data_IF_913056376254
#
_entry.id   IF_913056376254
#
_cell.length_a   1.000
_cell.length_b   1.000
_cell.length_c   1.000
_cell.angle_alpha   90.00
_cell.angle_beta   90.00
_cell.angle_gamma   90.00
#
_symmetry.space_group_name_H-M   'P 1'
#
loop_
_entity.id
_entity.type
_entity.pdbx_description
1 polymer ?
#
# COMPACT_ATOMS: atom_id res chain seq x y z
N UNK A 1 -9.99 0.34 32.04
CA UNK A 1 -9.96 -1.07 32.73
C UNK A 1 -10.91 -1.51 32.19
N UNK A 2 -10.47 -2.71 31.30
CA UNK A 2 -11.68 -4.07 30.42
C UNK A 2 -12.43 -4.99 32.18
N UNK A 3 -13.16 -4.77 32.28
CA UNK A 3 -13.52 -5.77 33.26
C UNK A 3 -12.73 -6.97 33.39
N UNK A 4 -12.96 -7.90 34.38
CA UNK A 4 -12.12 -9.12 34.17
C UNK A 4 -13.03 -9.84 33.88
N UNK A 5 -12.49 -11.11 33.55
CA UNK A 5 -13.29 -12.27 32.55
C UNK A 5 -14.21 -12.98 33.94
N UNK A 6 -13.87 -12.62 34.98
CA UNK A 6 -14.57 -13.41 35.85
C UNK A 6 -15.70 -12.32 36.09
N UNK A 7 -15.67 -11.02 36.16
CA UNK A 7 -16.68 -9.64 36.36
C UNK A 7 -17.94 -10.38 35.33
N UNK A 8 -17.33 -10.41 34.35
CA UNK A 8 -18.09 -10.96 32.94
C UNK A 8 -19.53 -12.10 32.93
N UNK A 9 -19.08 -13.35 34.00
CA UNK A 9 -19.67 -14.38 33.95
C UNK A 9 -20.35 -14.29 35.26
N UNK A 10 -19.97 -13.69 36.06
CA UNK A 10 -20.32 -12.79 37.08
C UNK A 10 -21.82 -12.39 36.75
N UNK A 11 -21.74 -11.49 35.80
CA UNK A 11 -22.91 -10.67 35.10
C UNK A 11 -23.55 -11.23 34.62
N UNK A 12 -22.83 -12.47 33.69
CA UNK A 12 -23.93 -13.43 32.95
C UNK A 12 -25.03 -14.27 33.78
N UNK A 13 -24.30 -14.80 35.16
CA UNK A 13 -25.15 -15.46 36.00
C UNK A 13 -26.79 -14.61 36.61
N UNK A 14 -26.00 -13.34 36.74
CA UNK A 14 -27.40 -12.74 37.41
C UNK A 14 -28.44 -12.64 37.09
N UNK A 15 -28.04 -12.30 35.08
CA UNK A 15 -29.62 -12.05 34.01
C UNK A 15 -29.87 -13.12 33.62
N UNK A 16 -29.23 -14.93 34.06
CA UNK A 16 -30.08 -15.97 33.66
C UNK A 16 -31.25 -16.47 33.66
N UNK A 17 -31.88 -15.90 34.84
CA UNK A 17 -33.25 -15.75 34.94
C UNK A 17 -33.83 -15.02 35.54
N UNK A 18 -33.72 -13.23 35.01
CA UNK A 18 -34.20 -12.72 34.95
C UNK A 18 -35.29 -11.74 33.66
N UNK A 19 -36.38 -11.29 33.55
CA UNK A 19 -37.14 -10.83 32.56
C UNK A 19 -36.46 -9.57 31.87
N UNK A 20 -35.73 -9.15 31.10
CA UNK A 20 -34.91 -8.32 31.22
C UNK A 20 -35.82 -7.23 30.47
N UNK A 21 -36.45 -6.18 30.99
CA UNK A 21 -37.45 -5.01 30.38
C UNK A 21 -36.33 -4.08 29.54
N UNK A 22 -36.88 -3.66 28.90
CA UNK A 22 -36.58 -1.72 27.95
C UNK A 22 -36.42 -0.78 28.63
N UNK A 23 -35.56 0.36 28.70
CA UNK A 23 -35.26 1.48 29.63
C UNK A 23 -36.51 2.43 30.04
N UNK A 24 -37.48 2.48 28.71
CA UNK A 24 -38.84 2.75 29.01
C UNK A 24 -39.59 2.42 30.31
N UNK A 25 -39.73 1.28 30.61
CA UNK A 25 -40.21 0.36 31.44
C UNK A 25 -39.08 0.62 33.04
N UNK A 26 -40.07 1.30 33.67
CA UNK A 26 -39.76 1.86 35.15
C UNK A 26 -39.40 0.87 35.72
N UNK A 27 -39.13 -0.20 35.81
CA UNK A 27 -38.76 -1.49 36.85
C UNK A 27 -37.34 -2.01 36.56
N UNK A 28 -37.27 -2.50 38.22
CA UNK A 28 -35.50 -2.72 38.52
C UNK A 28 -34.46 -1.69 38.57
N UNK A 29 -33.37 -1.60 38.13
CA UNK A 29 -32.49 -0.79 38.44
C UNK A 29 -32.31 0.04 36.80
N UNK A 30 -33.67 0.47 36.85
CA UNK A 30 -34.07 1.44 35.69
C UNK A 30 -33.32 2.36 35.01
N UNK A 31 -33.33 3.49 37.22
CA UNK A 31 -32.52 4.77 36.80
C UNK A 31 -31.04 4.69 36.94
N UNK A 32 -30.54 3.89 37.57
CA UNK A 32 -28.97 3.36 37.23
C UNK A 32 -28.57 3.40 35.39
N UNK A 33 -29.25 2.03 35.12
CA UNK A 33 -29.39 2.24 33.77
C UNK A 33 -29.72 3.30 32.69
N UNK A 34 -30.40 4.34 33.30
CA UNK A 34 -30.43 5.46 32.38
C UNK A 34 -29.58 6.69 32.81
N UNK A 35 -28.94 6.59 33.91
CA UNK A 35 -28.39 7.68 34.26
C UNK A 35 -26.66 7.03 33.43
N UNK A 36 -26.13 5.76 33.68
CA UNK A 36 -25.07 4.80 32.76
C UNK A 36 -24.79 5.30 31.37
N UNK A 37 -26.59 5.24 30.70
CA UNK A 37 -26.75 5.20 29.50
C UNK A 37 -26.76 6.90 29.26
N UNK A 38 -27.31 7.80 29.66
CA UNK A 38 -26.97 9.21 29.76
C UNK A 38 -25.52 9.78 29.45
N UNK A 39 -24.83 9.40 30.45
CA UNK A 39 -23.14 9.66 30.72
C UNK A 39 -22.60 9.33 29.48
N UNK A 40 -23.08 7.60 28.81
CA UNK A 40 -22.44 7.52 27.91
C UNK A 40 -22.73 8.31 26.50
N UNK A 41 -24.07 8.81 26.27
CA UNK A 41 -24.46 9.91 25.84
C UNK A 41 -23.70 11.03 25.76
N UNK A 42 -23.20 11.52 26.88
CA UNK A 42 -23.18 12.98 27.25
C UNK A 42 -21.07 12.43 26.46
N UNK A 43 -20.52 11.27 26.91
CA UNK A 43 -19.34 11.16 26.72
C UNK A 43 -19.01 11.36 24.94
N UNK A 44 -20.10 10.22 24.67
CA UNK A 44 -20.39 10.03 22.77
C UNK A 44 -20.72 11.54 22.13
N UNK A 45 -21.39 12.61 22.53
CA UNK A 45 -21.74 13.96 22.01
C UNK A 45 -20.31 14.77 22.23
N UNK A 46 -19.64 14.82 23.53
CA UNK A 46 -18.58 15.43 23.85
C UNK A 46 -17.68 15.27 22.61
N UNK A 47 -17.06 13.78 22.60
CA UNK A 47 -16.24 12.85 21.42
C UNK A 47 -16.80 13.51 20.32
N UNK A 48 -17.81 13.49 19.63
CA UNK A 48 -18.36 13.79 17.93
C UNK A 48 -18.08 15.06 17.91
N UNK A 49 -18.60 16.29 18.96
CA UNK A 49 -18.08 17.86 18.93
C UNK A 49 -16.65 17.58 18.80
N UNK A 50 -15.99 17.18 19.48
CA UNK A 50 -14.49 17.39 19.62
C UNK A 50 -13.74 16.94 18.29
N UNK A 51 -14.29 15.69 17.27
CA UNK A 51 -13.85 15.00 16.86
C UNK A 51 -12.92 14.00 16.74
N UNK A 52 -12.61 13.58 17.59
CA UNK A 52 -12.23 12.26 18.82
C UNK A 52 -12.95 11.23 18.55
N UNK A 53 -14.03 11.00 17.96
CA UNK A 53 -14.61 9.45 17.87
C UNK A 53 -13.54 9.09 16.48
N UNK A 54 -13.17 7.64 16.78
CA UNK A 54 -12.53 6.75 16.31
C UNK A 54 -13.32 6.85 14.64
N UNK A 55 -14.03 6.32 14.41
CA UNK A 55 -14.83 6.93 13.02
C UNK A 55 -14.64 7.95 12.26
N UNK A 56 -14.75 9.25 12.80
CA UNK A 56 -14.15 10.43 12.19
C UNK A 56 -12.80 10.58 11.49
N UNK A 57 -11.69 9.73 12.95
CA UNK A 57 -10.76 10.07 12.96
C UNK A 57 -10.33 9.11 11.42
N UNK A 58 -10.70 8.17 11.52
CA UNK A 58 -10.46 6.61 10.84
C UNK A 58 -10.92 7.27 9.04
N UNK A 59 -11.74 7.89 9.04
CA UNK A 59 -12.65 8.41 7.62
C UNK A 59 -11.66 9.69 7.27
N UNK A 60 -11.21 10.43 8.19
CA UNK A 60 -10.02 11.52 7.76
C UNK A 60 -8.80 10.69 6.97
N UNK A 61 -8.06 10.13 7.92
CA UNK A 61 -7.10 8.97 7.46
C UNK A 61 -7.43 8.48 6.29
N UNK A 62 -8.58 7.79 5.59
CA UNK A 62 -8.58 7.13 4.76
C UNK A 62 -8.94 8.35 3.76
N UNK A 63 -9.53 9.53 3.62
CA UNK A 63 -9.22 10.64 2.63
C UNK A 63 -8.03 11.06 2.18
N UNK A 64 -7.57 10.83 3.18
CA UNK A 64 -5.49 11.35 2.84
C UNK A 64 -5.04 10.53 2.04
N UNK A 65 -4.96 8.97 2.56
CA UNK A 65 -4.32 7.36 1.96
C UNK A 65 -5.16 7.25 0.80
N UNK A 66 -6.26 7.29 0.66
CA UNK A 66 -6.94 7.18 -0.73
C UNK A 66 -7.30 7.96 -1.36
N UNK A 67 -6.57 9.16 -1.25
CA UNK A 67 -6.94 10.51 -2.37
C UNK A 67 -6.35 9.99 -3.42
N UNK A 68 -7.40 10.76 -4.85
CA UNK A 68 -7.03 10.14 -6.32
C UNK A 68 -5.60 10.48 -6.82
N UNK A 69 -4.81 9.68 -6.95
CA UNK A 69 -3.83 10.42 -7.61
C UNK A 69 -3.27 10.27 -9.46
N UNK A 70 -3.36 11.46 -10.02
CA UNK A 70 -2.86 11.10 -11.55
C UNK A 70 -1.35 10.67 -11.91
N UNK A 71 -1.27 9.84 -12.24
CA UNK A 71 -0.13 9.45 -12.67
C UNK A 71 0.58 9.63 -14.00
N UNK A 72 1.63 9.50 -14.27
CA UNK A 72 2.81 9.94 -15.56
C UNK A 72 1.74 9.37 -16.59
N UNK A 73 1.62 10.09 -17.89
CA UNK A 73 1.45 10.10 -18.95
C UNK A 73 2.30 8.82 -19.76
N UNK A 74 2.28 8.20 -20.58
CA UNK A 74 2.78 6.67 -20.84
C UNK A 74 3.53 7.59 -22.13
N UNK A 75 4.76 7.28 -21.24
CA UNK A 75 5.77 8.31 -21.93
C UNK A 75 6.58 6.83 -22.91
N UNK A 76 8.03 6.69 -23.86
CA UNK A 76 8.60 5.73 -24.59
C UNK A 76 9.77 5.82 -23.01
N UNK A 77 9.72 6.16 -22.38
CA UNK A 77 10.40 6.37 -20.95
C UNK A 77 10.44 6.66 -20.09
N UNK A 78 10.64 5.82 -18.79
CA UNK A 78 10.26 5.77 -17.68
C UNK A 78 11.36 7.42 -17.20
N UNK A 79 10.53 8.32 -16.37
CA UNK A 79 11.25 8.96 -16.02
C UNK A 79 11.41 9.12 -14.44
N UNK A 80 12.00 10.12 -14.26
CA UNK A 80 12.58 10.52 -12.77
C UNK A 80 11.22 11.95 -12.37
N UNK A 81 11.00 11.73 -10.91
CA UNK A 81 10.01 12.66 -10.63
C UNK A 81 8.73 12.40 -10.73
N UNK A 82 7.96 11.38 -11.75
CA UNK A 82 6.98 11.36 -12.19
C UNK A 82 5.87 10.43 -11.69
N UNK A 83 4.80 10.10 -11.89
CA UNK A 83 4.26 8.99 -10.51
C UNK A 83 3.67 7.92 -11.31
N UNK A 84 4.13 7.05 -10.99
CA UNK A 84 3.94 5.28 -11.20
C UNK A 84 3.36 4.35 -9.82
N UNK A 85 3.06 3.52 -10.67
CA UNK A 85 2.54 2.30 -9.57
C UNK A 85 3.57 0.91 -10.36
N UNK A 86 3.99 0.42 -9.15
CA UNK A 86 4.53 -1.14 -9.69
C UNK A 86 3.48 -2.19 -9.00
N UNK A 87 3.32 -2.88 -10.62
CA UNK A 87 2.13 -4.15 -10.25
C UNK A 87 3.28 -5.21 -10.68
N UNK A 88 2.19 -6.56 -10.13
CA UNK A 88 3.40 -7.17 -10.29
C UNK A 88 2.58 -8.24 -11.82
N UNK A 89 3.33 -8.84 -12.79
CA UNK A 89 3.35 -8.94 -13.69
C UNK A 89 2.01 -10.48 -13.80
N UNK A 90 2.73 -11.25 -12.83
CA UNK A 90 2.42 -13.10 -13.08
C UNK A 90 1.99 -13.68 -12.08
N UNK A 91 1.20 -12.62 -11.41
CA UNK A 91 0.44 -13.56 -9.80
C UNK A 91 -0.97 -13.03 -10.15
N UNK A 92 -1.70 -13.59 -10.66
CA UNK A 92 -2.74 -13.83 -10.78
C UNK A 92 -3.50 -14.15 -9.92
N UNK A 93 -4.50 -14.05 -8.94
CA UNK A 93 -5.20 -14.39 -8.17
C UNK A 93 -6.64 -15.49 -8.93
N UNK A 94 -7.32 -16.46 -8.70
CA UNK A 94 -8.06 -17.11 -9.13
C UNK A 94 -9.65 -16.27 -9.78
N UNK A 95 -9.88 -15.30 -8.77
CA UNK A 95 -11.01 -14.29 -8.37
C UNK A 95 -11.27 -13.41 -9.72
N UNK A 96 -9.86 -12.17 -9.68
CA UNK A 96 -9.89 -11.46 -10.62
C UNK A 96 -8.33 -11.26 -11.08
N UNK A 97 -8.20 -11.26 -12.48
CA UNK A 97 -7.30 -10.94 -13.23
C UNK A 97 -6.19 -9.98 -13.29
N UNK A 98 -6.45 -8.87 -11.73
CA UNK A 98 -5.64 -8.16 -11.27
C UNK A 98 -4.80 -8.26 -10.27
N UNK A 99 -3.48 -8.42 -10.91
CA UNK A 99 -2.37 -7.96 -10.36
C UNK A 99 -1.93 -7.19 -9.06
N UNK A 100 -1.63 -7.59 -8.34
CA UNK A 100 -1.21 -7.10 -7.38
C UNK A 100 -0.46 -5.38 -6.96
N UNK A 101 -0.75 -4.71 -6.32
CA UNK A 101 0.23 -3.43 -6.37
C UNK A 101 0.75 -2.76 -5.20
N UNK A 102 2.24 -2.38 -5.46
CA UNK A 102 2.80 -2.36 -4.11
C UNK A 102 2.14 -0.89 -3.56
N UNK A 103 2.31 -0.80 -2.15
CA UNK A 103 1.08 -0.11 -1.51
C UNK A 103 1.22 0.32 0.15
N UNK A 104 1.55 1.36 0.84
CA UNK A 104 1.93 2.04 2.17
C UNK A 104 0.81 1.01 3.20
N UNK A 105 0.85 1.07 4.03
CA UNK A 105 -0.08 0.40 5.04
C UNK A 105 0.41 1.23 6.54
N UNK A 106 -0.94 1.53 6.98
CA UNK A 106 -1.00 2.10 8.48
C UNK A 106 -1.30 1.09 9.62
N UNK A 107 -0.49 0.77 10.43
CA UNK A 107 -0.54 -0.34 11.21
C UNK A 107 -1.63 0.48 12.38
N UNK A 108 -2.84 -0.81 12.99
CA UNK A 108 -3.77 -0.64 13.38
C UNK A 108 -3.35 -0.12 14.77
N UNK A 109 -2.43 -0.02 15.37
CA UNK A 109 -2.45 0.35 16.61
C UNK A 109 -1.65 2.00 16.17
N UNK A 110 -1.87 2.49 15.11
CA UNK A 110 -1.19 4.15 14.87
C UNK A 110 -2.39 4.52 14.65
N UNK A 111 -3.55 3.77 14.36
CA UNK A 111 -4.43 4.81 13.09
C UNK A 111 -5.31 5.81 14.08
N UNK A 112 -5.24 5.84 15.59
CA UNK A 112 -5.61 7.13 16.55
C UNK A 112 -4.71 8.51 16.62
N UNK A 113 -3.65 8.22 16.51
CA UNK A 113 -3.03 8.95 15.88
C UNK A 113 -2.31 9.76 14.73
N UNK A 114 -2.09 8.86 13.93
CA UNK A 114 -1.49 8.95 12.87
C UNK A 114 -3.02 9.38 11.64
N UNK A 115 -2.98 10.34 10.45
CA UNK A 115 -3.61 10.85 9.46
C UNK A 115 -2.95 10.67 8.57
N UNK A 116 -1.98 10.11 8.17
CA UNK A 116 -1.37 10.27 6.76
C UNK A 116 0.03 9.26 6.91
N UNK A 117 1.08 8.69 5.91
CA UNK A 117 2.00 8.00 6.26
C UNK A 117 3.06 8.79 6.94
N UNK A 118 3.67 8.19 7.63
CA UNK A 118 4.90 8.90 8.82
C UNK A 118 5.95 7.54 8.73
N UNK A 119 7.25 7.75 8.84
CA UNK A 119 8.31 7.26 9.28
C UNK A 119 8.18 5.59 9.91
N UNK A 120 8.63 4.50 9.51
CA UNK A 120 8.22 3.19 9.82
C UNK A 120 7.12 2.83 9.07
N UNK A 121 6.25 3.19 8.49
CA UNK A 121 4.87 2.40 7.87
C UNK A 121 5.07 1.21 7.38
N UNK A 122 4.67 0.32 6.92
CA UNK A 122 5.13 -0.44 6.20
C UNK A 122 4.43 -0.79 5.15
N UNK A 123 5.41 -1.82 4.19
CA UNK A 123 4.00 -1.88 2.64
C UNK A 123 3.74 -2.83 2.30
N UNK A 124 2.51 -3.29 1.58
CA UNK A 124 1.74 -4.35 1.36
C UNK A 124 1.93 -4.28 -0.26
N UNK A 125 1.31 -5.15 -0.66
CA UNK A 125 0.74 -5.99 -1.59
C UNK A 125 -1.06 -5.71 -2.18
N UNK A 126 -1.50 -4.67 -2.38
CA UNK A 126 -3.11 -5.01 -2.64
C UNK A 126 -3.38 -4.81 -3.92
N UNK A 127 -4.72 -5.41 -3.78
CA UNK A 127 -5.28 -5.74 -5.05
C UNK A 127 -5.88 -4.17 -5.72
N UNK A 128 -5.78 -3.47 -4.84
CA UNK A 128 -6.71 -1.93 -5.65
C UNK A 128 -5.69 -1.56 -6.73
N UNK A 129 -6.39 -1.47 -7.85
CA UNK A 129 -6.11 -0.70 -9.70
C UNK A 129 -6.19 0.88 -9.15
N UNK A 130 -7.12 1.26 -8.38
CA UNK A 130 -7.53 2.76 -8.68
C UNK A 130 -5.77 3.60 -8.08
N UNK A 131 -5.61 4.57 -8.66
CA UNK A 131 -4.55 5.10 -8.42
C UNK A 131 -4.59 6.26 -7.53
N UNK A 132 -3.86 6.13 -6.18
CA UNK A 132 -4.15 6.77 -5.09
C UNK A 132 -3.02 6.95 -4.43
N UNK A 133 -2.49 7.94 -3.67
CA UNK A 133 -1.43 8.04 -2.74
C UNK A 133 -0.70 7.12 -1.89
N UNK A 134 -1.73 6.17 -1.46
CA UNK A 134 -0.86 4.57 -1.05
C UNK A 134 -0.15 3.64 -2.24
N UNK A 135 -0.56 4.13 -3.44
CA UNK A 135 -0.37 2.83 -4.61
C UNK A 135 0.77 3.88 -5.44
N UNK A 136 0.99 5.06 -4.76
CA UNK A 136 1.58 5.66 -6.42
C UNK A 136 3.01 6.04 -5.70
N UNK A 137 3.94 5.73 -6.21
CA UNK A 137 5.39 6.27 -5.92
C UNK A 137 6.14 7.14 -7.16
N UNK A 138 7.34 7.92 -6.88
CA UNK A 138 7.91 8.61 -7.67
C UNK A 138 9.16 7.62 -7.91
N UNK A 139 10.15 8.31 -8.94
CA UNK A 139 11.40 7.61 -8.90
C UNK A 139 12.33 8.61 -8.73
N UNK A 140 13.55 8.70 -7.29
CA UNK A 140 14.03 9.81 -7.51
C UNK A 140 15.39 9.30 -7.76
N UNK A 141 16.30 10.03 -8.13
CA UNK A 141 17.83 9.89 -7.98
C UNK A 141 18.74 10.08 -6.59
N UNK A 142 19.41 8.97 -6.81
CA UNK A 142 20.19 8.99 -5.37
C UNK A 142 21.49 9.96 -5.06
N UNK A 143 21.37 11.11 -6.38
CA UNK A 143 22.24 12.18 -6.22
C UNK A 143 21.79 13.59 -6.07
N UNK A 144 22.49 14.42 -5.44
CA UNK A 144 22.11 15.56 -4.91
C UNK A 144 21.85 16.67 -5.91
N UNK A 145 21.85 16.06 -7.11
CA UNK A 145 21.40 16.78 -8.26
C UNK A 145 20.03 16.68 -8.87
N UNK A 146 18.62 17.81 -8.94
CA UNK A 146 17.49 17.02 -9.15
C UNK A 146 17.25 16.80 -10.13
N UNK A 147 17.26 15.03 -11.02
CA UNK A 147 17.18 14.48 -11.57
C UNK A 147 15.81 14.45 -12.74
N UNK A 148 14.85 15.71 -12.03
CA UNK A 148 13.60 15.48 -12.43
C UNK A 148 13.40 15.30 -13.71
N UNK A 149 12.38 14.49 -14.66
CA UNK A 149 12.46 14.57 -15.72
C UNK A 149 13.57 14.22 -16.99
N UNK A 150 14.59 12.97 -16.25
CA UNK A 150 15.71 12.62 -17.02
C UNK A 150 14.79 10.96 -17.01
N UNK A 151 15.01 10.35 -17.85
CA UNK A 151 15.28 8.98 -18.15
C UNK A 151 15.70 7.58 -17.08
N UNK A 152 15.27 7.18 -16.82
CA UNK A 152 15.47 6.24 -15.86
C UNK A 152 16.46 4.70 -16.88
N UNK A 153 17.68 4.51 -16.77
CA UNK A 153 18.31 3.85 -17.19
C UNK A 153 18.82 1.92 -16.38
N UNK A 154 18.43 1.09 -16.84
CA UNK A 154 18.69 -0.16 -15.97
C UNK A 154 20.16 -0.09 -15.74
N UNK A 155 20.21 -0.38 -14.25
CA UNK A 155 21.00 -0.35 -13.01
C UNK A 155 21.90 0.64 -12.29
N UNK A 156 20.94 1.43 -13.07
CA UNK A 156 21.34 3.24 -11.88
C UNK A 156 20.59 3.00 -10.33
N UNK A 157 21.38 3.21 -9.74
CA UNK A 157 20.58 3.24 -7.97
C UNK A 157 19.25 4.70 -8.08
N UNK A 158 18.83 3.99 -7.47
CA UNK A 158 17.14 5.33 -7.47
C UNK A 158 16.51 5.18 -6.49
N UNK A 159 15.94 5.70 -5.64
CA UNK A 159 14.98 5.82 -4.72
C UNK A 159 13.37 5.90 -4.98
N UNK A 160 12.80 4.75 -4.06
CA UNK A 160 11.47 4.88 -4.26
C UNK A 160 10.70 6.06 -3.23
N UNK A 161 9.88 6.99 -3.81
CA UNK A 161 9.24 8.11 -2.57
C UNK A 161 8.18 7.96 -2.76
N UNK A 162 6.72 7.92 -2.09
CA UNK A 162 5.96 7.67 -1.58
C UNK A 162 5.27 9.11 -2.42
N UNK A 163 3.97 9.43 -3.14
CA UNK A 163 3.13 9.91 -3.43
C UNK A 163 3.17 11.06 -2.74
N UNK A 164 2.51 11.28 -2.17
CA UNK A 164 2.32 12.50 -0.34
C UNK A 164 2.56 11.70 0.46
N UNK A 165 2.94 12.35 2.05
CA UNK A 165 3.24 11.91 2.96
C UNK A 165 3.04 13.18 3.97
N UNK A 166 2.46 13.22 4.99
CA UNK A 166 2.49 14.37 6.48
C UNK A 166 3.39 15.25 6.40
N UNK A 167 4.56 15.09 6.01
CA UNK A 167 5.54 15.87 6.62
C UNK A 167 6.92 16.08 5.25
N UNK A 168 8.30 15.23 6.04
CA UNK A 168 9.44 15.11 5.35
C UNK A 168 8.98 13.90 4.16
N UNK A 169 9.56 14.05 2.80
CA UNK A 169 9.29 12.72 1.80
C UNK A 169 9.49 11.52 2.42
N UNK A 170 8.71 10.45 2.41
CA UNK A 170 8.97 9.05 2.66
C UNK A 170 9.54 8.23 1.57
N UNK A 171 10.71 7.72 1.66
CA UNK A 171 11.01 6.80 0.54
C UNK A 171 11.10 5.37 1.08
N UNK A 172 11.42 4.15 0.17
CA UNK A 172 10.96 2.93 0.52
C UNK A 172 12.78 2.01 1.15
N UNK A 173 12.05 1.50 2.13
CA UNK A 173 13.62 1.18 3.16
C UNK A 173 13.30 -0.43 3.05
N UNK A 174 14.65 -0.90 2.75
CA UNK A 174 14.33 -2.78 3.51
C UNK A 174 15.74 -2.14 4.15
N UNK A 175 15.13 -1.82 5.65
CA UNK A 175 16.30 -2.62 6.63
C UNK A 175 16.80 -3.78 7.06
N UNK A 176 17.76 -3.98 7.30
CA UNK A 176 18.57 -5.37 7.63
C UNK A 176 17.69 -6.14 8.31
N UNK A 177 18.13 -7.77 8.15
CA UNK A 177 16.94 -8.64 9.13
C UNK A 177 17.49 -8.10 10.70
N UNK A 178 16.50 -7.63 11.27
CA UNK A 178 16.50 -7.70 12.73
C UNK A 178 15.98 -8.73 13.27
N UNK A 179 16.61 -9.03 14.96
CA UNK A 179 15.40 -9.94 15.67
C UNK A 179 14.09 -9.56 15.56
N UNK A 180 13.40 -9.01 15.13
CA UNK A 180 12.05 -8.92 14.61
C UNK A 180 11.32 -9.37 13.31
N UNK A 181 12.69 -10.02 12.72
CA UNK A 181 12.58 -10.77 11.08
C UNK A 181 11.81 -11.94 11.61
N UNK A 182 12.64 -12.74 12.89
CA UNK A 182 13.27 -14.03 13.11
C UNK A 182 13.51 -14.67 12.17
N UNK A 183 14.54 -14.67 11.21
CA UNK A 183 15.45 -14.97 10.50
C UNK A 183 14.33 -15.03 8.85
N UNK A 184 13.35 -14.54 9.22
CA UNK A 184 11.76 -14.61 8.06
C UNK A 184 12.71 -13.58 6.72
N UNK A 185 11.73 -12.80 5.99
CA UNK A 185 11.99 -12.74 4.44
C UNK A 185 11.94 -11.11 5.26
N UNK A 186 13.35 -9.73 4.83
CA UNK A 186 13.03 -8.62 4.67
C UNK A 186 11.75 -7.98 4.53
N UNK A 187 11.72 -7.81 5.42
CA UNK A 187 10.06 -6.60 5.44
C UNK A 187 10.19 -5.06 5.15
N UNK A 188 9.58 -4.62 4.00
CA UNK A 188 9.35 -3.07 3.62
C UNK A 188 9.09 -1.89 4.80
N UNK A 189 9.24 -1.10 4.65
CA UNK A 189 9.19 0.00 5.61
C UNK A 189 9.80 1.42 4.67
N UNK A 190 8.92 2.52 5.00
CA UNK A 190 8.83 3.93 4.44
C UNK A 190 9.44 4.44 5.70
N UNK A 191 11.03 5.28 5.24
CA UNK A 191 11.50 6.24 6.04
C UNK A 191 11.71 7.42 5.51
N UNK A 192 12.06 8.53 6.52
CA UNK A 192 12.44 10.00 6.20
C UNK A 192 13.50 10.01 5.59
N UNK A 193 14.56 9.12 5.89
CA UNK A 193 16.14 9.70 5.66
C UNK A 193 16.43 8.70 4.58
N UNK A 194 16.78 9.24 3.42
CA UNK A 194 17.24 8.66 2.04
C UNK A 194 18.81 7.68 2.12
N UNK A 195 18.58 7.07 3.22
CA UNK A 195 19.97 6.25 3.33
C UNK A 195 20.02 5.11 2.52
N UNK A 196 21.07 4.58 2.66
CA UNK A 196 22.26 2.98 1.54
C UNK A 196 20.86 1.82 1.56
N UNK A 197 19.84 2.00 2.57
CA UNK A 197 18.71 1.24 2.78
C UNK A 197 17.35 1.30 1.69
N UNK A 198 17.77 2.45 0.86
CA UNK A 198 16.38 2.94 0.33
C UNK A 198 16.86 3.03 -1.28
N UNK A 199 18.31 2.25 -1.48
CA UNK A 199 18.60 2.46 -2.80
C UNK A 199 17.91 1.11 -3.49
N UNK A 200 17.52 1.20 -4.78
CA UNK A 200 17.03 0.35 -5.40
C UNK A 200 17.80 0.27 -6.92
N UNK A 201 17.71 -0.91 -7.49
CA UNK A 201 18.10 -0.94 -8.71
C UNK A 201 17.09 -1.54 -9.79
N UNK A 202 16.83 -0.90 -11.11
CA UNK A 202 15.94 -1.96 -11.94
C UNK A 202 16.81 -2.75 -12.64
N UNK A 203 16.42 -3.48 -12.73
CA UNK A 203 17.31 -4.74 -13.95
C UNK A 203 16.57 -5.81 -14.42
N UNK A 204 16.96 -5.83 -16.14
CA UNK A 204 16.15 -6.64 -16.90
C UNK A 204 15.55 -7.84 -16.66
N UNK A 205 14.44 -8.24 -16.68
CA UNK A 205 13.55 -9.75 -16.29
C UNK A 205 14.84 -10.88 -16.67
N UNK A 206 15.12 -11.45 -17.91
CA UNK A 206 15.67 -12.03 -18.32
C UNK A 206 17.69 -11.44 -17.79
N UNK A 207 17.82 -12.47 -17.49
CA UNK A 207 19.23 -12.70 -16.80
C UNK A 207 20.37 -12.59 -17.90
N UNK A 208 19.95 -13.48 -19.14
CA UNK A 208 21.06 -13.16 -20.19
C UNK A 208 20.74 -12.11 -20.71
N UNK A 209 20.09 -10.98 -20.97
CA UNK A 209 20.40 -9.38 -21.39
C UNK A 209 20.57 -9.03 -19.93
N UNK A 210 21.19 -8.75 -19.19
CA UNK A 210 21.18 -8.39 -17.78
C UNK A 210 22.60 -7.20 -18.57
N UNK A 211 23.45 -7.67 -18.59
CA UNK A 211 24.92 -6.93 -19.24
C UNK A 211 24.48 -5.99 -20.54
N UNK A 212 23.74 -6.71 -21.18
CA UNK A 212 23.66 -5.87 -22.59
C UNK A 212 23.04 -4.80 -22.22
N UNK A 213 21.47 -4.65 -21.46
CA UNK A 213 20.99 -3.62 -21.09
C UNK A 213 21.29 -2.42 -19.88
N UNK A 214 22.32 -3.24 -19.55
CA UNK A 214 22.75 -1.86 -18.34
C UNK A 214 23.06 -0.49 -18.90
N UNK A 215 22.83 0.29 -18.30
CA UNK A 215 22.70 1.68 -19.21
C UNK A 215 21.89 2.53 -20.36
N UNK A 216 20.72 1.44 -20.74
CA UNK A 216 19.78 1.42 -21.45
C UNK A 216 18.40 1.92 -21.00
N UNK A 217 17.60 2.46 -21.18
CA UNK A 217 15.99 2.93 -20.75
C UNK A 217 15.13 1.97 -21.18
N UNK A 218 14.13 2.10 -20.50
CA UNK A 218 12.76 1.20 -20.78
C UNK A 218 11.71 2.17 -21.15
N UNK A 219 10.94 1.28 -21.23
CA UNK A 219 9.08 1.36 -21.69
C UNK A 219 8.47 1.18 -20.18
N UNK A 220 7.83 2.08 -20.17
CA UNK A 220 6.63 1.86 -19.52
C UNK A 220 5.91 0.32 -19.31
N UNK A 221 5.26 -0.21 -18.35
CA UNK A 221 4.51 -1.64 -18.79
C UNK A 221 5.47 -2.54 -19.32
N UNK A 222 6.56 -2.30 -19.63
CA UNK A 222 8.04 -3.23 -19.60
C UNK A 222 7.96 -4.59 -18.12
N UNK A 223 8.30 -5.73 -18.55
CA UNK A 223 8.41 -6.84 -16.96
C UNK A 223 9.93 -6.73 -16.56
N UNK A 224 10.25 -5.92 -15.14
CA UNK A 224 11.57 -5.36 -14.72
C UNK A 224 11.30 -6.15 -13.19
N UNK A 225 12.71 -6.41 -12.80
CA UNK A 225 13.40 -7.20 -11.38
C UNK A 225 13.47 -5.35 -10.77
N UNK A 226 13.22 -5.41 -9.23
CA UNK A 226 13.40 -4.52 -8.23
C UNK A 226 14.81 -4.91 -7.18
N UNK A 227 15.78 -4.85 -7.22
CA UNK A 227 16.99 -5.42 -6.92
C UNK A 227 17.35 -4.11 -5.96
N UNK A 228 17.26 -4.28 -4.19
CA UNK A 228 17.95 -3.60 -3.05
C UNK A 228 19.09 -3.70 -3.16
N UNK A 229 20.02 -2.45 -3.26
CA UNK A 229 21.14 -2.45 -3.85
C UNK A 229 21.97 -3.05 -2.56
N UNK A 230 21.52 -2.55 -1.24
CA UNK A 230 22.55 -2.97 0.09
C UNK A 230 22.49 -4.40 0.80
N UNK A 231 21.20 -5.50 0.11
CA UNK A 231 20.76 -6.92 0.17
C UNK A 231 21.48 -7.73 -0.84
N UNK A 232 21.32 -6.81 -2.00
CA UNK A 232 21.70 -7.33 -3.23
C UNK A 232 20.12 -8.98 -3.77
N UNK A 233 19.41 -8.36 -2.62
CA UNK A 233 17.62 -9.17 -2.74
C UNK A 233 16.82 -8.35 -4.03
N UNK A 234 15.90 -8.81 -4.41
CA UNK A 234 14.94 -8.69 -5.50
C UNK A 234 13.71 -8.15 -4.29
N UNK A 235 12.66 -7.25 -4.79
CA UNK A 235 11.89 -7.17 -4.43
C UNK A 235 10.69 -8.14 -4.39
N UNK A 236 10.10 -8.85 -4.01
CA UNK A 236 9.05 -9.69 -3.57
C UNK A 236 7.74 -9.67 -3.27
N UNK A 237 6.89 -10.48 -3.91
CA UNK A 237 5.50 -10.18 -3.36
C UNK A 237 4.86 -11.30 -2.78
N UNK A 238 4.84 -12.23 -2.02
CA UNK A 238 4.67 -13.18 -1.25
C UNK A 238 2.78 -13.43 -1.33
N UNK A 239 3.02 -14.13 -2.11
CA UNK A 239 1.07 -14.33 -2.84
C UNK A 239 0.37 -14.99 -1.54
N UNK A 240 1.37 -16.20 -0.98
CA UNK A 240 0.96 -17.17 0.25
C UNK A 240 0.34 -16.38 1.50
N UNK A 241 1.38 -15.63 1.56
CA UNK A 241 0.76 -14.88 3.06
C UNK A 241 -0.20 -13.61 3.06
N UNK A 242 -1.59 -13.75 3.07
CA UNK A 242 -2.05 -12.70 3.29
C UNK A 242 -2.34 -12.12 4.54
N UNK A 243 -2.18 -10.78 4.73
CA UNK A 243 -2.89 -10.07 5.54
C UNK A 243 -3.67 -9.54 6.09
N UNK A 244 -4.93 -9.50 6.99
CA UNK A 244 -5.76 -8.63 7.46
C UNK A 244 -4.92 -6.99 7.49
N UNK A 245 -5.79 -6.68 6.81
CA UNK A 245 -5.12 -5.13 6.87
C UNK A 245 -6.58 -4.24 7.11
N UNK A 246 -7.02 -2.89 6.74
CA UNK A 246 -7.82 -1.86 7.36
C UNK A 246 -8.35 -2.30 5.70
N UNK A 247 -7.94 -2.28 4.74
CA UNK A 247 -7.73 -1.99 3.34
C UNK A 247 -8.48 -3.24 3.12
N UNK A 248 -8.49 -4.16 3.63
CA UNK A 248 -8.92 -5.77 3.40
C UNK A 248 -8.14 -6.50 3.64
N UNK A 249 -7.94 -8.27 2.09
CA UNK A 249 -6.92 -8.62 2.50
C UNK A 249 -5.94 -8.26 1.09
N UNK A 250 -4.50 -8.30 1.66
CA UNK A 250 -3.24 -8.04 1.23
C UNK A 250 -2.04 -8.73 1.18
N UNK A 251 -1.54 -8.70 0.49
CA UNK A 251 -0.31 -9.58 0.43
C UNK A 251 1.00 -8.89 0.93
N UNK A 252 1.82 -9.51 1.72
CA UNK A 252 3.16 -9.15 2.29
C UNK A 252 4.28 -8.67 0.64
N UNK A 253 4.54 -7.78 1.01
CA UNK A 253 5.96 -7.46 0.34
C UNK A 253 7.25 -7.76 1.01
N UNK A 254 8.26 -8.63 0.32
CA UNK A 254 9.54 -8.32 0.85
C UNK A 254 10.44 -8.50 0.22
N UNK A 255 11.80 -8.05 0.70
CA UNK A 255 13.27 -7.96 -0.21
C UNK A 255 13.83 -9.74 -0.28
N UNK A 256 13.26 -10.33 -1.12
CA UNK A 256 13.53 -11.78 -0.91
C UNK A 256 13.76 -12.49 -2.36
N UNK A 257 15.05 -13.07 -3.01
CA UNK A 257 14.86 -13.76 -4.31
C UNK A 257 14.41 -15.22 -4.27
N UNK A 258 13.21 -15.10 -5.00
CA UNK A 258 12.54 -16.66 -5.26
C UNK A 258 13.23 -16.89 -6.33
N UNK A 259 13.88 -18.53 -6.57
CA UNK A 259 14.77 -18.56 -7.75
C UNK A 259 13.85 -20.50 -7.40
N UNK A 260 13.65 -20.90 -8.87
CA UNK A 260 13.21 -21.89 -9.27
C UNK A 260 14.56 -22.81 -9.37
N UNK A 261 14.56 -24.39 -9.36
CA UNK A 261 14.82 -25.18 -9.58
C UNK A 261 16.54 -24.67 -10.56
N UNK A 262 16.04 -24.07 -12.05
CA UNK A 262 17.27 -23.53 -12.50
C UNK A 262 17.91 -22.68 -12.57
N UNK A 263 17.85 -21.81 -11.20
CA UNK A 263 18.31 -20.44 -10.28
C UNK A 263 17.42 -19.26 -11.23
N UNK A 264 16.92 -19.06 -11.75
CA UNK A 264 15.49 -17.97 -12.17
C UNK A 264 14.56 -17.70 -11.73
N UNK A 265 14.80 -16.24 -11.71
CA UNK A 265 14.12 -16.01 -10.55
C UNK A 265 12.53 -15.90 -10.76
N UNK A 266 11.78 -16.12 -9.93
CA UNK A 266 10.15 -16.72 -10.11
C UNK A 266 9.00 -15.85 -10.18
N UNK A 267 7.81 -15.97 -10.67
CA UNK A 267 7.06 -15.31 -10.60
C UNK A 267 6.62 -13.93 -9.59
N UNK A 268 7.07 -13.82 -8.61
CA UNK A 268 6.92 -13.19 -7.01
C UNK A 268 8.20 -12.14 -7.44
N UNK A 269 9.34 -12.24 -7.77
CA UNK A 269 10.00 -11.44 -8.55
C UNK A 269 10.01 -10.22 -9.33
N UNK A 270 8.64 -10.67 -9.93
CA UNK A 270 8.89 -9.87 -11.69
C UNK A 270 7.39 -8.60 -11.54
N UNK A 271 8.28 -7.15 -11.76
CA UNK A 271 7.24 -5.97 -11.62
C UNK A 271 6.92 -5.52 -12.96
N UNK A 272 5.72 -4.58 -12.92
CA UNK A 272 5.85 -3.67 -13.97
C UNK A 272 5.52 -2.04 -13.47
N UNK A 273 6.11 -1.12 -14.52
CA UNK A 273 5.75 0.20 -14.00
C UNK A 273 4.77 0.83 -14.81
N UNK A 274 3.47 0.65 -13.88
CA UNK A 274 2.46 1.06 -14.77
C UNK A 274 2.19 2.62 -14.88
N UNK A 275 2.64 3.33 -16.00
CA UNK A 275 2.03 4.74 -16.49
C UNK A 275 0.22 4.49 -16.34
N UNK A 276 -0.24 6.02 -16.84
CA UNK A 276 -1.64 6.03 -17.43
C UNK A 276 -1.22 5.96 -18.63
N UNK A 277 -2.06 5.21 -19.17
CA UNK A 277 -2.24 5.17 -21.08
C UNK A 277 -2.27 6.26 -20.95
N UNK A 278 -1.71 6.88 -22.43
CA UNK A 278 -2.50 8.23 -23.15
C UNK A 278 -3.57 7.87 -22.93
N UNK A 279 -4.66 9.02 -23.02
CA UNK A 279 -5.77 8.24 -22.67
C UNK A 279 -6.55 8.34 -24.43
N UNK A 280 -7.62 8.05 -24.49
CA UNK A 280 -8.09 7.61 -25.95
C UNK A 280 -8.84 8.73 -26.52
N UNK A 281 -8.50 9.86 -26.10
CA UNK A 281 -8.30 11.52 -26.47
C UNK A 281 -8.15 11.04 -28.10
N UNK A 282 -7.03 10.69 -28.44
CA UNK A 282 -6.44 9.75 -30.07
C UNK A 282 -8.10 9.14 -30.67
N UNK A 283 -8.57 7.79 -29.69
CA UNK A 283 -9.45 6.93 -30.50
C UNK A 283 -10.61 7.47 -30.19
N UNK A 284 -11.03 8.80 -29.35
CA UNK A 284 -12.39 9.75 -29.87
C UNK A 284 -12.17 10.53 -30.67
N UNK A 285 -11.30 11.01 -30.59
CA UNK A 285 -10.78 11.74 -32.38
C UNK A 285 -10.77 10.78 -33.29
N UNK A 286 -10.41 10.06 -33.36
CA UNK A 286 -10.47 8.78 -34.37
C UNK A 286 -11.98 7.94 -34.87
N UNK A 287 -12.61 7.77 -33.43
CA UNK A 287 -14.14 7.30 -33.83
C UNK A 287 -14.93 8.92 -34.30
N UNK A 288 -14.72 10.26 -33.85
CA UNK A 288 -15.02 11.20 -33.96
C UNK A 288 -14.68 11.40 -35.72
N UNK A 289 -13.57 10.59 -36.31
CA UNK A 289 -12.99 11.00 -37.61
C UNK A 289 -13.65 9.97 -38.43
N UNK A 290 -14.55 8.88 -37.95
CA UNK A 290 -15.16 7.84 -38.46
C UNK A 290 -14.27 6.31 -39.13
N UNK A 291 -13.32 6.36 -37.90
CA UNK A 291 -12.25 5.17 -38.34
C UNK A 291 -13.06 3.98 -37.39
N UNK A 292 -13.34 2.92 -37.91
CA UNK A 292 -13.36 1.59 -37.50
C UNK A 292 -12.43 1.19 -36.33
N UNK A 293 -12.86 0.95 -35.03
CA UNK A 293 -12.12 0.46 -33.87
C UNK A 293 -12.82 -0.58 -33.49
N UNK A 294 -11.57 -2.02 -32.77
CA UNK A 294 -11.96 -2.70 -32.65
C UNK A 294 -12.77 -3.26 -31.13
N UNK A 295 -13.73 -3.63 -30.84
CA UNK A 295 -14.36 -3.08 -29.47
C UNK A 295 -14.22 -3.60 -28.13
N UNK A 296 -12.71 -4.42 -28.51
CA UNK A 296 -11.74 -5.16 -27.16
C UNK A 296 -10.88 -4.24 -26.77
N UNK A 297 -10.99 -3.15 -27.32
CA UNK A 297 -10.22 -1.83 -26.60
C UNK A 297 -11.37 -1.18 -25.43
N UNK A 298 -12.29 -1.51 -25.09
CA UNK A 298 -13.40 -0.94 -24.15
C UNK A 298 -13.55 -1.52 -22.69
N UNK A 299 -13.14 -2.82 -22.60
CA UNK A 299 -12.80 -3.80 -21.59
C UNK A 299 -11.76 -3.54 -20.28
#
# INVERSE_FOLDING_TARGET
MTPSEQDQKEHGKVYQNRIVYSLPVHLGLWNEELALREEKNLIATYKREHCQLLIQKTRKMFRNVLKPTILAIEAPYVLYGQNYQFKTCDLTTDKDSSGFYLSGVINERNIDTVQHFEHGCTLSGSPVKEPCVRNTFKLMGCQTNNKEGQQVFYGDDVLLQIAESSGPPLYVQCPNSTIDTFGGHLSLRLSQFPDIYCRFKIIHWNPQKRYETTGTTFKPDTRVIIQHTASGRNLAIESAQLIPSFYGPECIVSCHTYRDSHKMETAENFWKIVSRPISDTALYVRAAKGEDIPMEFFE
#
